data_IF_631819083228
#
_entry.id   IF_631819083228
#
_cell.length_a   1.000
_cell.length_b   1.000
_cell.length_c   1.000
_cell.angle_alpha   90.00
_cell.angle_beta   90.00
_cell.angle_gamma   90.00
#
_symmetry.space_group_name_H-M   'P 1'
#
loop_
_entity.id
_entity.type
_entity.pdbx_description
1 polymer ?
#
# COMPACT_ATOMS: atom_id res chain seq x y z
N UNK A 1 16.07 7.12 3.04
CA UNK A 1 14.58 7.16 3.24
C UNK A 1 14.69 8.52 3.68
N UNK A 2 13.66 9.39 3.51
CA UNK A 2 12.82 10.79 3.70
C UNK A 2 11.79 10.75 4.07
N UNK A 3 11.50 11.56 5.16
CA UNK A 3 10.19 12.04 5.19
C UNK A 3 10.01 13.76 4.79
N UNK A 4 8.77 13.94 3.72
CA UNK A 4 8.95 15.54 3.58
C UNK A 4 7.55 15.86 4.24
N UNK A 5 7.18 17.29 4.07
CA UNK A 5 5.72 18.06 4.93
C UNK A 5 6.08 19.13 3.95
N UNK A 6 5.01 19.87 3.36
CA UNK A 6 4.69 21.58 3.19
C UNK A 6 5.78 21.95 1.90
N UNK A 7 6.44 22.67 1.89
CA UNK A 7 7.44 23.66 0.66
C UNK A 7 8.40 22.28 0.19
N UNK A 8 8.88 21.34 1.05
CA UNK A 8 10.16 20.13 0.89
C UNK A 8 9.21 19.02 -0.57
N UNK A 9 8.27 19.02 -0.05
CA UNK A 9 7.27 18.11 -1.01
C UNK A 9 7.30 18.70 -2.79
N UNK A 10 7.61 19.65 -2.56
CA UNK A 10 7.54 20.13 -4.23
C UNK A 10 8.45 20.59 -3.99
N UNK A 11 10.04 21.04 -3.61
CA UNK A 11 11.40 21.24 -3.82
C UNK A 11 11.75 20.00 -4.08
N UNK A 12 11.26 18.92 -3.69
CA UNK A 12 11.41 16.83 -4.34
C UNK A 12 11.34 17.09 -5.36
N UNK A 13 9.72 17.41 -5.75
CA UNK A 13 8.92 17.52 -7.26
C UNK A 13 10.34 17.80 -8.35
N UNK A 14 10.37 19.05 -7.98
CA UNK A 14 11.69 20.06 -9.11
C UNK A 14 12.47 19.29 -9.41
N UNK A 15 13.56 18.19 -7.97
CA UNK A 15 14.68 17.31 -8.07
C UNK A 15 14.29 16.24 -8.97
N UNK A 16 13.03 15.56 -9.28
CA UNK A 16 12.64 14.62 -9.63
C UNK A 16 12.32 13.46 -9.01
N UNK A 17 12.59 13.42 -7.41
CA UNK A 17 12.51 12.65 -6.34
C UNK A 17 11.30 11.76 -6.35
N UNK A 18 10.59 12.41 -6.98
CA UNK A 18 8.80 11.80 -7.06
C UNK A 18 8.12 12.30 -8.23
N UNK A 19 7.29 11.60 -8.77
CA UNK A 19 6.63 11.91 -10.05
C UNK A 19 4.82 12.60 -9.74
N UNK A 20 4.83 13.76 -10.14
CA UNK A 20 3.16 14.35 -10.13
C UNK A 20 2.20 13.42 -11.34
N UNK A 21 3.02 13.10 -12.25
CA UNK A 21 2.15 12.17 -13.11
C UNK A 21 1.52 10.95 -12.68
N UNK A 22 2.63 10.24 -11.84
CA UNK A 22 2.20 9.12 -10.76
C UNK A 22 1.22 9.51 -10.24
N UNK A 23 1.29 10.19 -9.09
CA UNK A 23 0.50 11.15 -7.64
C UNK A 23 -1.54 11.10 -8.86
N UNK A 24 -0.87 11.76 -10.02
CA UNK A 24 -2.26 12.27 -10.94
C UNK A 24 -3.21 10.16 -11.50
N UNK A 25 -2.05 9.93 -11.56
CA UNK A 25 -2.67 8.67 -12.38
C UNK A 25 -3.14 7.87 -11.03
N UNK A 26 -2.63 7.48 -9.95
CA UNK A 26 -3.48 6.84 -8.52
C UNK A 26 -4.26 7.74 -7.91
N UNK A 27 -4.50 8.85 -7.95
CA UNK A 27 -5.51 9.85 -7.63
C UNK A 27 -6.60 9.38 -8.89
N UNK A 28 -6.59 9.44 -9.80
CA UNK A 28 -7.87 8.84 -11.39
C UNK A 28 -8.43 7.94 -10.76
N UNK A 29 -7.53 6.50 -10.66
CA UNK A 29 -7.96 5.46 -9.78
C UNK A 29 -9.11 5.02 -9.06
N UNK A 30 -8.90 6.30 -7.80
CA UNK A 30 -9.68 6.49 -7.04
C UNK A 30 -11.31 7.70 -7.01
N UNK A 31 -10.90 7.93 -8.43
CA UNK A 31 -12.28 9.06 -8.97
C UNK A 31 -11.97 10.02 -8.05
N UNK A 32 -10.82 10.20 -7.37
CA UNK A 32 -10.32 11.27 -6.43
C UNK A 32 -9.54 13.00 -7.59
N UNK A 33 -10.23 14.10 -7.37
CA UNK A 33 -9.81 15.00 -7.80
C UNK A 33 -8.21 15.06 -7.95
N UNK A 34 -8.01 15.68 -9.24
CA UNK A 34 -6.43 16.28 -9.89
C UNK A 34 -6.40 17.54 -9.41
N UNK A 35 -7.57 18.68 -8.98
CA UNK A 35 -7.17 20.22 -9.22
C UNK A 35 -6.31 20.47 -7.88
N UNK A 36 -5.99 21.81 -8.11
CA UNK A 36 -5.70 22.24 -7.39
C UNK A 36 -4.72 21.41 -6.26
N UNK A 37 -3.82 20.64 -6.81
CA UNK A 37 -2.85 19.77 -6.36
C UNK A 37 -1.58 20.66 -5.57
N UNK A 38 -1.34 21.70 -5.51
CA UNK A 38 -0.39 22.31 -5.09
C UNK A 38 -0.59 22.70 -3.72
N UNK A 39 -2.46 23.62 -3.41
CA UNK A 39 -2.97 23.55 -2.57
C UNK A 39 -3.25 22.33 -1.60
N UNK A 40 -3.36 21.26 -2.05
CA UNK A 40 -3.93 20.16 -1.15
C UNK A 40 -2.29 19.33 -0.74
N UNK A 41 -1.58 19.77 -1.23
CA UNK A 41 0.18 18.96 -0.97
C UNK A 41 0.69 19.86 0.33
N UNK A 42 0.28 21.09 -0.09
CA UNK A 42 0.45 22.29 1.39
C UNK A 42 -0.54 21.77 2.74
N UNK A 43 -1.47 21.47 2.57
CA UNK A 43 -2.04 21.10 3.94
C UNK A 43 -0.95 20.45 4.92
N UNK A 44 -1.29 20.73 6.13
CA UNK A 44 -0.33 20.29 7.27
C UNK A 44 -0.83 18.51 7.13
N UNK A 45 -1.34 18.01 7.17
CA UNK A 45 -1.38 16.78 7.53
C UNK A 45 -0.80 16.10 6.06
N UNK A 46 -0.66 16.60 5.05
CA UNK A 46 0.22 15.68 4.30
C UNK A 46 1.76 15.54 4.40
N UNK A 47 1.75 13.94 4.20
CA UNK A 47 3.08 13.67 4.14
C UNK A 47 3.78 12.77 3.27
N UNK A 48 5.21 12.64 2.69
CA UNK A 48 5.25 12.07 1.36
C UNK A 48 6.47 11.41 2.07
N UNK A 49 6.72 10.10 1.28
CA UNK A 49 7.64 9.04 2.36
C UNK A 49 8.16 9.16 1.33
N UNK A 50 9.61 9.13 0.84
CA UNK A 50 10.58 8.73 -0.23
C UNK A 50 11.40 7.71 0.51
N UNK A 51 11.59 6.84 -0.50
CA UNK A 51 12.23 5.68 -0.43
C UNK A 51 12.69 5.37 -1.61
N UNK A 52 14.64 5.20 -2.02
CA UNK A 52 15.46 4.56 -2.68
C UNK A 52 15.87 4.02 -2.51
N UNK A 53 15.71 2.71 -3.69
CA UNK A 53 16.08 1.00 -3.19
C UNK A 53 17.77 1.09 -4.00
N UNK A 54 18.15 0.31 -3.83
CA UNK A 54 19.86 0.01 -3.82
C UNK A 54 20.01 -0.40 -5.69
N UNK A 55 18.77 -0.61 -6.37
CA UNK A 55 19.13 -0.94 -7.73
C UNK A 55 19.31 0.37 -8.29
N UNK A 56 18.23 1.75 -7.77
CA UNK A 56 18.00 3.02 -8.11
C UNK A 56 16.73 3.18 -8.75
N UNK A 57 15.66 2.01 -7.98
CA UNK A 57 14.15 2.20 -8.03
C UNK A 57 13.47 3.52 -6.78
N UNK A 58 12.44 4.30 -7.12
CA UNK A 58 12.60 5.48 -6.23
C UNK A 58 10.99 4.85 -6.23
N UNK A 59 10.82 4.50 -4.74
CA UNK A 59 8.87 4.67 -4.35
C UNK A 59 8.84 5.89 -3.58
N UNK A 60 7.48 6.26 -3.70
CA UNK A 60 6.48 7.23 -2.45
C UNK A 60 5.44 6.55 -2.15
N UNK A 61 5.45 7.13 -1.13
CA UNK A 61 4.22 6.75 0.18
C UNK A 61 3.91 8.66 0.18
N UNK A 62 2.77 7.91 -0.11
CA UNK A 62 1.76 9.87 -0.23
C UNK A 62 1.10 9.29 1.07
N UNK A 63 1.08 10.17 2.29
CA UNK A 63 -0.41 10.10 3.16
C UNK A 63 -1.39 11.19 3.08
N UNK A 64 -1.64 11.62 1.90
CA UNK A 64 -2.58 12.30 1.55
C UNK A 64 -4.30 12.22 1.36
N UNK A 65 -4.16 13.64 2.80
CA UNK A 65 -5.96 13.02 3.41
C UNK A 65 -7.28 13.05 2.36
N UNK A 66 -6.65 14.38 1.22
CA UNK A 66 -7.10 14.59 -0.19
C UNK A 66 -7.32 13.87 -1.18
N UNK A 67 -7.02 12.36 -0.53
CA UNK A 67 -7.07 11.22 -1.48
C UNK A 67 -8.61 11.08 -1.17
N UNK A 68 -9.62 11.27 -1.60
CA UNK A 68 -11.25 11.11 -1.43
C UNK A 68 -11.87 10.79 -2.71
N UNK A 69 -12.47 10.07 -3.01
CA UNK A 69 -13.09 10.00 -4.15
C UNK A 69 -14.50 10.21 -3.79
N UNK A 70 -15.73 10.17 -4.81
CA UNK A 70 -17.10 10.46 -4.13
C UNK A 70 -17.34 9.24 -3.76
N UNK A 71 -17.25 8.00 -3.54
CA UNK A 71 -17.71 7.19 -3.12
C UNK A 71 -16.58 6.44 -1.72
N UNK A 72 -15.94 7.21 -0.64
CA UNK A 72 -14.93 6.81 0.04
C UNK A 72 -15.42 5.21 0.59
N UNK A 73 -14.42 3.81 1.38
CA UNK A 73 -14.93 3.19 1.48
C UNK A 73 -15.50 3.40 3.63
N UNK A 74 -16.31 3.16 3.82
CA UNK A 74 -16.61 3.50 5.15
C UNK A 74 -16.13 3.11 6.35
N UNK A 75 -15.37 1.79 5.98
CA UNK A 75 -14.36 1.16 7.42
C UNK A 75 -12.51 1.09 6.86
N UNK A 76 -12.21 1.94 5.51
CA UNK A 76 -11.14 1.61 5.75
C UNK A 76 -10.28 2.88 4.74
N UNK A 77 -8.89 2.69 4.72
CA UNK A 77 -8.70 4.06 4.19
C UNK A 77 -8.74 3.90 2.31
N UNK A 78 -8.32 5.13 1.64
CA UNK A 78 -8.03 4.98 0.08
C UNK A 78 -7.13 4.22 -0.14
N UNK A 79 -6.63 3.28 -0.82
CA UNK A 79 -5.32 3.06 -1.41
C UNK A 79 -5.48 2.80 -2.79
N UNK A 80 -4.28 3.58 -3.62
CA UNK A 80 -4.20 3.73 -5.22
C UNK A 80 -2.66 3.46 -5.14
N UNK A 81 -2.33 2.55 -5.94
CA UNK A 81 -0.69 2.52 -6.71
C UNK A 81 -0.71 3.17 -8.09
N UNK A 82 0.74 3.75 -8.58
CA UNK A 82 1.13 4.10 -9.78
C UNK A 82 1.97 4.05 -10.07
N UNK A 83 2.82 2.79 -11.23
CA UNK A 83 4.05 2.71 -11.35
C UNK A 83 4.72 3.30 -12.61
N UNK A 84 5.48 3.59 -13.19
CA UNK A 84 5.95 3.07 -14.27
C UNK A 84 7.17 1.63 -14.76
N UNK A 85 6.26 1.37 -16.08
CA UNK A 85 6.32 0.09 -16.53
C UNK A 85 7.31 -0.11 -17.44
N UNK A 86 8.41 -0.56 -17.36
CA UNK A 86 9.32 -0.82 -18.50
C UNK A 86 8.77 -0.78 -19.91
N UNK A 87 8.70 -0.34 -21.16
CA UNK A 87 7.97 -0.71 -21.76
C UNK A 87 6.32 -0.06 -22.12
N UNK A 88 5.80 0.67 -21.08
CA UNK A 88 5.42 1.08 -21.73
C UNK A 88 4.81 3.18 -21.51
N UNK A 89 4.51 3.34 -22.18
CA UNK A 89 3.97 4.77 -22.04
C UNK A 89 3.42 5.55 -20.80
N UNK A 90 2.51 4.62 -20.65
CA UNK A 90 1.12 5.05 -19.86
C UNK A 90 1.53 4.39 -18.15
N UNK A 91 1.35 5.15 -17.45
CA UNK A 91 1.96 4.32 -16.05
C UNK A 91 0.88 3.40 -16.02
N UNK A 92 1.09 2.15 -15.05
CA UNK A 92 0.06 1.54 -14.58
C UNK A 92 -0.65 2.06 -13.49
N UNK A 93 -1.64 2.18 -12.89
CA UNK A 93 -2.29 2.76 -11.85
C UNK A 93 -3.04 1.63 -11.58
N UNK A 94 -3.72 1.56 -10.46
CA UNK A 94 -4.66 0.78 -9.88
C UNK A 94 -4.89 0.96 -8.69
N UNK A 95 -6.68 0.98 -8.17
CA UNK A 95 -7.02 1.47 -7.06
C UNK A 95 -6.66 -0.36 -6.42
N UNK A 96 -6.13 -0.36 -4.89
CA UNK A 96 -5.97 -1.23 -4.27
C UNK A 96 -7.37 -1.34 -3.14
N UNK A 97 -8.75 -2.04 -3.73
CA UNK A 97 -9.94 -1.78 -2.93
C UNK A 97 -9.86 -3.12 -1.52
N UNK A 98 -9.63 -2.67 -0.49
CA UNK A 98 -9.69 -3.63 0.21
C UNK A 98 -11.15 -4.04 0.57
N UNK A 99 -11.52 -5.51 0.47
CA UNK A 99 -13.06 -5.86 0.86
C UNK A 99 -13.26 -5.41 1.89
N UNK A 100 -14.89 -5.46 1.90
CA UNK A 100 -15.36 -4.77 3.14
C UNK A 100 -15.97 -5.65 3.92
N UNK A 101 -16.93 -5.21 4.57
CA UNK A 101 -18.04 -6.83 5.98
C UNK A 101 -17.96 -7.43 4.88
N UNK A 102 -17.83 -8.98 5.20
CA UNK A 102 -17.00 -9.40 6.62
C UNK A 102 -15.61 -9.41 6.49
N UNK A 103 -14.80 -8.89 6.20
CA UNK A 103 -13.53 -8.94 5.92
C UNK A 103 -12.63 -9.75 5.78
N UNK A 104 -12.38 -10.55 4.24
CA UNK A 104 -12.28 -11.67 4.50
C UNK A 104 -10.89 -11.45 4.31
N UNK A 105 -10.05 -10.66 3.95
CA UNK A 105 -8.54 -10.46 4.27
C UNK A 105 -8.27 -10.85 5.64
N UNK A 106 -8.88 -10.86 7.08
CA UNK A 106 -8.71 -11.63 8.02
C UNK A 106 -8.59 -13.06 8.04
N UNK A 107 -9.68 -13.44 7.13
CA UNK A 107 -9.39 -14.89 7.31
C UNK A 107 -7.98 -15.52 6.72
N UNK A 108 -8.03 -14.77 5.79
CA UNK A 108 -6.37 -15.48 5.17
C UNK A 108 -4.89 -15.09 6.22
N UNK A 109 -5.53 -13.61 7.01
CA UNK A 109 -4.15 -13.74 7.91
C UNK A 109 -4.49 -14.90 9.15
N UNK A 110 -5.61 -15.11 9.36
CA UNK A 110 -5.86 -16.65 10.07
C UNK A 110 -5.13 -17.58 9.88
N UNK A 111 -5.43 -17.97 8.15
CA UNK A 111 -4.84 -19.22 8.04
C UNK A 111 -3.21 -18.72 7.82
N UNK A 112 -2.78 -17.93 7.52
CA UNK A 112 -1.30 -17.82 7.64
C UNK A 112 -1.00 -17.89 9.25
N UNK A 113 -1.25 -17.67 9.90
CA UNK A 113 -1.13 -18.40 11.29
C UNK A 113 -1.54 -20.11 11.42
N UNK A 114 -2.59 -20.15 11.63
CA UNK A 114 -2.85 -21.72 11.47
C UNK A 114 -1.58 -22.63 11.03
N UNK A 115 -1.43 -22.27 9.47
CA UNK A 115 0.01 -22.89 8.75
C UNK A 115 1.00 -23.22 9.96
N UNK A 116 1.42 -21.81 9.98
CA UNK A 116 2.48 -21.45 10.93
C UNK A 116 2.41 -22.61 12.07
N UNK A 117 1.14 -22.37 13.02
CA UNK A 117 1.00 -23.10 14.31
C UNK A 117 1.13 -25.04 13.93
N UNK A 118 0.65 -25.12 12.76
CA UNK A 118 0.63 -26.92 12.54
C UNK A 118 1.95 -27.37 12.14
N UNK A 119 2.69 -26.15 11.30
CA UNK A 119 3.60 -26.95 10.20
C UNK A 119 5.24 -26.50 11.26
N UNK A 120 5.29 -25.83 12.20
CA UNK A 120 6.25 -24.59 12.65
C UNK A 120 6.85 -23.81 11.76
N UNK A 121 6.40 -23.99 10.32
CA UNK A 121 7.62 -22.92 8.96
C UNK A 121 6.31 -21.70 9.04
N UNK A 122 7.64 -20.50 9.23
CA UNK A 122 6.39 -19.56 8.36
C UNK A 122 5.45 -19.36 7.01
N UNK A 123 4.40 -19.18 7.49
CA UNK A 123 3.91 -18.81 5.92
C UNK A 123 4.09 -17.86 4.80
N UNK A 124 5.09 -16.87 4.93
CA UNK A 124 5.74 -16.20 4.15
C UNK A 124 7.17 -15.84 4.73
N UNK A 125 8.15 -15.48 3.33
CA UNK A 125 9.75 -14.96 4.21
C UNK A 125 9.90 -13.60 5.57
N UNK A 126 10.46 -13.94 6.64
CA UNK A 126 10.62 -13.18 7.63
C UNK A 126 11.19 -12.02 7.35
N UNK A 127 12.47 -11.88 5.97
CA UNK A 127 12.65 -10.68 5.77
C UNK A 127 11.66 -9.87 5.13
N UNK A 128 10.28 -9.98 4.60
CA UNK A 128 9.31 -9.36 4.55
C UNK A 128 8.96 -8.74 5.49
N UNK A 129 8.77 -9.15 6.70
CA UNK A 129 8.38 -8.11 7.91
C UNK A 129 10.12 -7.43 8.63
N UNK A 130 11.03 -8.05 7.81
CA UNK A 130 12.25 -7.52 8.80
C UNK A 130 12.07 -5.80 7.47
N UNK A 131 12.26 -6.03 6.13
CA UNK A 131 12.21 -4.96 5.52
C UNK A 131 11.15 -3.74 5.69
N UNK A 132 9.86 -4.58 6.05
CA UNK A 132 8.53 -3.31 5.94
C UNK A 132 8.56 -2.55 7.32
N UNK A 133 8.93 -3.36 8.59
CA UNK A 133 9.20 -2.62 9.60
C UNK A 133 10.52 -1.75 9.64
N UNK A 134 11.69 -1.96 9.24
CA UNK A 134 12.60 -1.25 8.70
C UNK A 134 12.40 -0.14 8.37
N UNK A 135 11.73 -0.13 7.08
CA UNK A 135 11.83 1.14 6.22
C UNK A 135 10.63 2.00 6.60
N UNK A 136 9.54 1.22 7.80
CA UNK A 136 9.01 1.70 8.77
C UNK A 136 9.40 3.00 9.58
N UNK A 137 10.35 2.25 10.36
CA UNK A 137 11.44 2.51 11.19
C UNK A 137 11.88 3.93 10.98
N UNK A 138 12.69 3.65 10.30
CA UNK A 138 13.75 4.19 9.07
C UNK A 138 12.44 5.78 8.77
N UNK A 139 11.67 5.55 8.20
CA UNK A 139 10.49 6.92 7.88
C UNK A 139 10.31 7.49 8.64
N UNK A 140 10.31 6.66 10.17
CA UNK A 140 9.79 7.84 11.58
C UNK A 140 10.54 8.66 11.98
N UNK A 141 11.68 8.01 12.18
CA UNK A 141 13.11 8.42 12.74
C UNK A 141 13.63 9.39 11.84
N UNK A 142 13.39 9.52 10.27
CA UNK A 142 13.75 10.51 9.07
C UNK A 142 12.71 11.88 9.45
N UNK A 143 10.86 11.45 9.86
CA UNK A 143 10.17 12.58 10.00
C UNK A 143 10.02 13.13 11.52
N UNK A 144 10.48 12.15 12.32
CA UNK A 144 10.89 12.38 13.87
C UNK A 144 11.81 11.70 14.74
N UNK A 145 13.15 11.69 15.18
CA UNK A 145 13.23 13.19 15.41
C UNK A 145 14.08 14.21 14.21
N UNK A 146 14.38 13.21 13.43
CA UNK A 146 15.01 14.05 12.34
C UNK A 146 14.79 14.76 11.49
N UNK A 147 14.01 15.30 11.45
CA UNK A 147 12.95 17.01 10.72
C UNK A 147 13.17 16.62 9.33
N UNK A 148 13.36 15.51 8.59
CA UNK A 148 13.17 14.96 7.65
C UNK A 148 14.77 15.13 6.43
N UNK A 149 15.65 14.90 7.48
CA UNK A 149 16.98 14.14 7.26
C UNK A 149 17.03 12.91 6.26
N UNK A 150 17.77 12.71 5.32
CA UNK A 150 17.72 11.56 4.60
C UNK A 150 18.87 10.74 5.31
N UNK A 151 17.91 9.37 5.42
CA UNK A 151 18.66 8.50 6.69
C UNK A 151 19.07 6.96 5.76
N UNK A 152 20.31 6.69 5.88
CA UNK A 152 20.81 5.39 5.24
C UNK A 152 20.19 4.41 5.93
N UNK A 153 19.99 2.91 5.52
CA UNK A 153 19.82 1.63 5.94
C UNK A 153 20.13 0.72 5.45
N UNK A 154 21.91 0.63 5.60
CA UNK A 154 22.56 -0.65 5.69
C UNK A 154 22.16 -1.82 6.40
N UNK A 155 21.59 -2.05 6.96
CA UNK A 155 21.25 -2.90 7.92
C UNK A 155 20.09 -3.61 6.63
N UNK A 156 19.42 -2.84 5.96
CA UNK A 156 17.96 -3.64 5.18
C UNK A 156 18.30 -3.90 4.46
N UNK A 157 19.47 -3.96 3.90
CA UNK A 157 20.69 -4.74 2.29
C UNK A 157 20.97 -6.24 2.71
N UNK A 158 19.49 -6.62 2.76
CA UNK A 158 19.30 -7.89 2.74
C UNK A 158 18.50 -8.46 1.23
N UNK A 159 18.42 -9.78 0.69
CA UNK A 159 17.62 -9.94 -0.73
C UNK A 159 16.20 -10.75 0.00
N UNK A 160 15.54 -10.06 -0.70
CA UNK A 160 13.61 -10.25 -0.22
C UNK A 160 13.50 -11.22 -1.57
N UNK A 161 13.33 -12.95 -1.50
CA UNK A 161 12.79 -13.51 -2.88
C UNK A 161 11.12 -14.06 -1.83
N UNK A 162 10.54 -12.99 -3.22
CA UNK A 162 8.89 -13.60 -3.01
C UNK A 162 8.70 -15.08 -3.40
N UNK A 163 8.22 -15.85 -2.30
CA UNK A 163 8.13 -17.52 -2.19
C UNK A 163 7.00 -16.96 -3.62
N UNK A 164 7.28 -17.51 -4.59
CA UNK A 164 6.75 -17.93 -5.53
C UNK A 164 5.40 -19.02 -5.27
N UNK A 165 4.41 -18.71 -5.45
CA UNK A 165 2.92 -19.97 -5.53
C UNK A 165 2.65 -20.57 -4.46
N UNK A 166 3.93 -20.69 -3.36
CA UNK A 166 3.61 -21.82 -1.97
C UNK A 166 2.88 -21.19 -0.88
N UNK A 167 2.88 -20.16 -0.63
CA UNK A 167 1.47 -19.96 0.50
C UNK A 167 0.77 -20.36 0.22
N UNK A 168 -0.04 -21.37 1.67
CA UNK A 168 -0.67 -22.05 1.39
C UNK A 168 -2.37 -21.18 0.99
N UNK A 169 -2.23 -20.30 1.74
CA UNK A 169 -3.82 -18.79 0.80
C UNK A 169 -3.38 -18.92 -0.54
N UNK A 170 -2.50 -19.41 -1.53
CA UNK A 170 -2.45 -19.19 -3.01
C UNK A 170 -2.94 -20.04 -3.20
N UNK A 171 -2.20 -21.29 -3.22
CA UNK A 171 -2.80 -23.01 -3.36
C UNK A 171 -4.52 -23.25 -3.31
N UNK A 172 -5.40 -22.02 -2.30
CA UNK A 172 -6.93 -22.35 -2.21
C UNK A 172 -7.35 -21.73 -3.05
N UNK A 173 -6.96 -19.96 -3.48
CA UNK A 173 -7.15 -19.59 -4.41
C UNK A 173 -7.54 -20.28 -5.66
N UNK A 174 -6.62 -21.50 -6.10
CA UNK A 174 -6.38 -21.93 -7.80
C UNK A 174 -7.53 -23.12 -7.24
N UNK A 175 -8.22 -23.24 -6.32
CA UNK A 175 -9.52 -24.29 -6.71
C UNK A 175 -10.60 -23.44 -6.66
N UNK A 176 -11.48 -22.86 -7.08
CA UNK A 176 -12.79 -21.98 -6.78
C UNK A 176 -13.63 -23.11 -6.02
N UNK A 177 -13.85 -22.51 -4.65
CA UNK A 177 -14.89 -22.84 -4.52
C UNK A 177 -16.33 -22.61 -4.90
N UNK A 178 -17.32 -23.43 -5.46
CA UNK A 178 -18.54 -23.34 -5.88
C UNK A 178 -19.26 -22.66 -5.10
N UNK A 179 -20.35 -21.74 -5.70
CA UNK A 179 -20.49 -20.29 -4.14
C UNK A 179 -21.60 -21.59 -3.98
N UNK A 180 -21.60 -21.92 -2.93
CA UNK A 180 -22.28 -22.67 -2.17
C UNK A 180 -23.65 -21.53 -2.23
N UNK A 181 -24.72 -22.47 -2.36
CA UNK A 181 -26.09 -21.79 -2.43
C UNK A 181 -26.51 -21.72 -1.18
N UNK A 182 -26.36 -20.17 -1.06
CA UNK A 182 -27.14 -19.75 0.23
C UNK A 182 -28.70 -20.47 0.33
N UNK A 183 -28.91 -21.02 1.61
CA UNK A 183 -30.34 -21.39 1.07
C UNK A 183 -31.16 -20.16 1.35
N UNK A 184 -32.29 -19.90 0.22
CA UNK A 184 -33.30 -18.99 0.38
C UNK A 184 -33.39 -18.52 1.77
N UNK A 185 -33.67 -17.23 2.19
CA UNK A 185 -34.46 -16.75 3.65
C UNK A 185 -36.00 -17.00 3.10
N UNK A 186 -36.29 -18.05 4.00
CA UNK A 186 -38.01 -17.98 4.31
C UNK A 186 -38.64 -16.34 4.54
N UNK A 187 -39.61 -16.11 3.69
CA UNK A 187 -40.08 -15.07 4.31
C UNK A 187 -40.96 -15.00 5.82
N UNK A 188 -40.73 -14.88 6.27
CA UNK A 188 -42.34 -14.19 7.36
C UNK A 188 -41.34 -13.42 8.86
N UNK A 189 -41.15 -12.20 9.00
CA UNK A 189 -41.44 -11.67 10.27
C UNK A 189 -43.21 -11.42 10.19
N UNK A 190 -44.31 -11.23 11.09
CA UNK A 190 -45.54 -10.85 11.20
C UNK A 190 -45.38 -9.40 11.80
N UNK A 191 -46.26 -8.15 11.37
CA UNK A 191 -46.72 -7.19 11.46
C UNK A 191 -45.87 -6.61 12.98
#
# INVERSE_FOLDING_TARGET
MTALRGEEIWAAEKRGDWSRSLLKAALRTLDASTEKLEERIKHPDTVFFLVEYRDGLKAMGAMFPSAIGPMPPKFSCQLAVACRVRQQTEPFACWMKTPGIPFPHFAELLQGIQHMVHTREPAYPVERTLLTTGILDRLMHSMHPRRGERLPSPELAIRYERHAGDSPIERKQANPVEPGVLPARANGFPD
#
